data_IF_209287536957
#
_entry.id   IF_209287536957
#
_cell.length_a   1.000
_cell.length_b   1.000
_cell.length_c   1.000
_cell.angle_alpha   90.00
_cell.angle_beta   90.00
_cell.angle_gamma   90.00
#
_symmetry.space_group_name_H-M   'P 1'
#
loop_
_entity.id
_entity.type
_entity.pdbx_description
1 polymer ?
#
# COMPACT_ATOMS: atom_id res chain seq x y z
N UNK A 1 -9.34 -24.70 -2.23
CA UNK A 1 -8.37 -23.64 -2.30
C UNK A 1 -8.51 -23.27 -3.61
N UNK A 2 -8.67 -21.93 -3.79
CA UNK A 2 -9.52 -21.28 -4.88
C UNK A 2 -7.71 -21.11 -5.82
N UNK A 3 -7.79 -20.89 -6.72
CA UNK A 3 -6.92 -21.19 -7.79
C UNK A 3 -6.30 -19.28 -7.68
N UNK A 4 -5.38 -19.49 -7.55
CA UNK A 4 -4.36 -18.05 -7.26
C UNK A 4 -4.39 -17.43 -8.68
N UNK A 5 -5.37 -16.09 -8.47
CA UNK A 5 -5.32 -15.10 -9.44
C UNK A 5 -4.08 -14.38 -10.05
N UNK A 6 -3.30 -14.49 -11.37
CA UNK A 6 -2.45 -14.45 -11.60
C UNK A 6 -2.95 -12.90 -12.75
N UNK A 7 -3.39 -12.91 -13.17
CA UNK A 7 -4.35 -11.96 -13.88
C UNK A 7 -5.73 -12.26 -14.37
N UNK A 8 -6.43 -11.12 -14.35
CA UNK A 8 -7.79 -10.90 -14.78
C UNK A 8 -8.14 -11.04 -15.99
N UNK A 9 -9.52 -11.57 -16.75
CA UNK A 9 -9.30 -11.84 -18.03
C UNK A 9 -11.21 -11.31 -18.30
N UNK A 10 -11.50 -10.00 -17.72
CA UNK A 10 -12.83 -9.95 -17.66
C UNK A 10 -13.34 -9.29 -18.97
N UNK A 11 -14.28 -9.55 -20.09
CA UNK A 11 -14.42 -8.95 -21.32
C UNK A 11 -15.81 -8.44 -21.16
N UNK A 12 -16.37 -8.34 -20.24
CA UNK A 12 -17.66 -7.72 -20.46
C UNK A 12 -17.58 -6.35 -19.54
N UNK A 13 -16.10 -5.68 -19.28
CA UNK A 13 -15.83 -4.23 -19.22
C UNK A 13 -14.04 -4.09 -19.96
N UNK A 14 -14.70 -2.65 -20.27
CA UNK A 14 -13.52 -2.62 -21.03
C UNK A 14 -12.09 -2.12 -20.00
N UNK A 15 -10.80 -3.13 -20.47
CA UNK A 15 -9.91 -3.01 -19.55
C UNK A 15 -9.09 -1.66 -19.72
N UNK A 16 -8.69 -0.86 -19.14
CA UNK A 16 -7.42 0.42 -18.95
C UNK A 16 -6.72 -0.03 -18.93
N UNK A 17 -6.11 -0.67 -18.24
CA UNK A 17 -4.52 -1.59 -17.82
C UNK A 17 -4.34 -2.26 -17.05
N UNK A 18 -3.16 -2.68 -16.38
CA UNK A 18 -2.69 -3.47 -15.81
C UNK A 18 -1.27 -2.58 -14.76
N UNK A 19 -2.13 -2.63 -13.62
CA UNK A 19 -0.64 -2.05 -12.62
C UNK A 19 0.31 -3.35 -12.03
N UNK A 20 1.21 -3.07 -11.43
CA UNK A 20 2.13 -4.48 -10.57
C UNK A 20 1.30 -5.72 -9.75
N UNK A 21 -0.10 -4.76 -9.30
CA UNK A 21 -1.00 -6.19 -8.54
C UNK A 21 -2.24 -6.05 -8.64
N UNK A 22 -2.28 -5.25 -9.59
CA UNK A 22 -4.28 -4.61 -9.75
C UNK A 22 -4.41 -4.49 -11.26
N UNK A 23 -5.68 -5.43 -11.54
CA UNK A 23 -5.79 -4.92 -12.99
C UNK A 23 -7.10 -3.75 -12.93
N UNK A 24 -7.03 -2.95 -13.72
CA UNK A 24 -8.47 -1.93 -13.91
C UNK A 24 -9.17 -1.64 -15.29
N UNK A 25 -10.51 -1.80 -14.84
CA UNK A 25 -11.81 -1.63 -15.78
C UNK A 25 -12.41 -0.48 -15.79
N UNK A 26 -12.75 0.05 -16.88
CA UNK A 26 -13.63 1.09 -16.68
C UNK A 26 -15.00 0.48 -16.34
N UNK A 27 -15.59 1.73 -15.54
CA UNK A 27 -17.50 1.52 -15.67
C UNK A 27 -17.86 2.69 -16.06
N UNK A 28 -18.34 3.30 -16.92
CA UNK A 28 -18.92 3.79 -17.52
C UNK A 28 -17.75 5.06 -17.41
N UNK A 29 -18.38 6.12 -17.53
CA UNK A 29 -17.38 7.34 -17.17
C UNK A 29 -16.85 7.99 -15.98
N UNK A 30 -17.41 7.79 -15.26
CA UNK A 30 -17.18 7.93 -13.66
C UNK A 30 -16.84 6.94 -12.87
N UNK A 31 -16.80 5.80 -12.95
CA UNK A 31 -16.38 4.65 -12.08
C UNK A 31 -15.06 3.61 -12.75
N UNK A 32 -14.48 2.99 -11.87
CA UNK A 32 -13.84 1.91 -12.00
C UNK A 32 -14.28 0.81 -11.20
N UNK A 33 -14.02 -0.97 -11.94
CA UNK A 33 -13.67 -1.81 -11.11
C UNK A 33 -12.01 -2.16 -11.46
N UNK A 34 -11.68 -1.84 -10.25
CA UNK A 34 -10.21 -2.26 -9.41
C UNK A 34 -10.33 -4.07 -9.07
N UNK A 35 -9.17 -4.72 -9.66
CA UNK A 35 -9.85 -6.30 -9.22
C UNK A 35 -7.71 -6.18 -8.97
N UNK A 36 -7.79 -6.92 -7.41
CA UNK A 36 -6.31 -6.91 -7.02
C UNK A 36 -6.47 -8.37 -7.26
N UNK A 37 -5.19 -8.71 -7.48
CA UNK A 37 -4.37 -10.43 -8.20
C UNK A 37 -4.09 -10.43 -7.53
N UNK A 38 -3.13 -11.73 -7.04
CA UNK A 38 -2.75 -12.20 -5.99
C UNK A 38 -0.73 -12.25 -6.51
N UNK A 39 -0.60 -11.29 -7.72
CA UNK A 39 0.51 -11.07 -7.89
C UNK A 39 1.67 -10.09 -6.97
N UNK A 40 2.61 -10.82 -6.50
CA UNK A 40 3.52 -9.59 -5.69
C UNK A 40 4.96 -9.16 -6.34
N UNK A 41 4.90 -8.29 -6.11
CA UNK A 41 6.26 -7.37 -7.04
C UNK A 41 6.79 -6.83 -5.64
N UNK A 42 8.50 -7.36 -5.76
CA UNK A 42 9.48 -6.88 -5.28
C UNK A 42 10.47 -6.18 -5.42
N UNK A 43 11.15 -5.25 -4.66
CA UNK A 43 12.16 -4.41 -6.01
C UNK A 43 11.88 -4.12 -7.58
N UNK A 44 10.69 -3.43 -7.53
CA UNK A 44 10.06 -3.64 -8.34
C UNK A 44 9.80 -3.90 -9.54
N UNK A 45 10.47 -5.48 -9.27
CA UNK A 45 9.85 -6.83 -10.23
C UNK A 45 8.56 -7.14 -9.91
N UNK A 46 8.06 -7.60 -11.11
CA UNK A 46 6.96 -8.93 -10.69
C UNK A 46 6.93 -9.89 -10.56
N UNK A 47 6.71 -10.69 -9.52
CA UNK A 47 7.32 -12.24 -9.52
C UNK A 47 6.14 -13.34 -10.26
N UNK A 48 6.53 -14.40 -10.99
CA UNK A 48 6.08 -15.10 -12.18
C UNK A 48 5.41 -15.86 -10.54
N UNK A 49 5.10 -15.63 -9.52
CA UNK A 49 4.78 -16.97 -8.91
C UNK A 49 3.89 -15.97 -8.17
N UNK A 50 2.34 -16.27 -8.04
CA UNK A 50 1.72 -15.50 -7.22
C UNK A 50 0.98 -15.94 -5.57
N UNK A 51 0.77 -15.04 -4.74
CA UNK A 51 0.75 -15.17 -3.22
C UNK A 51 -1.14 -16.03 -3.38
N UNK A 52 -1.34 -17.22 -2.92
CA UNK A 52 -2.53 -17.28 -3.11
C UNK A 52 -3.23 -16.60 -2.00
N UNK A 53 -4.48 -16.07 -2.62
CA UNK A 53 -5.43 -15.25 -1.60
C UNK A 53 -4.88 -13.60 -1.27
N UNK A 54 -3.70 -13.48 -1.79
CA UNK A 54 -2.80 -11.97 -1.48
C UNK A 54 -4.20 -10.95 -1.89
N UNK A 55 -4.95 -10.75 -3.28
CA UNK A 55 -5.89 -10.35 -3.78
C UNK A 55 -6.95 -9.63 -2.43
N UNK A 56 -7.68 -10.92 -2.24
CA UNK A 56 -8.69 -11.14 -1.47
C UNK A 56 -8.33 -10.48 0.18
N UNK A 57 -6.72 -11.07 0.78
CA UNK A 57 -6.84 -10.10 1.80
C UNK A 57 -6.41 -8.36 2.16
N UNK A 58 -5.45 -7.98 0.63
CA UNK A 58 -5.87 -6.78 0.50
C UNK A 58 -6.78 -5.68 0.19
N UNK A 59 -7.69 -6.71 -0.55
CA UNK A 59 -9.30 -5.62 -0.31
C UNK A 59 -9.55 -5.94 0.64
N UNK A 60 -9.99 -6.77 1.32
CA UNK A 60 -10.81 -6.89 2.79
C UNK A 60 -10.45 -5.66 3.94
N UNK A 61 -9.03 -5.66 4.26
CA UNK A 61 -7.83 -5.15 4.99
C UNK A 61 -8.52 -2.97 4.39
N UNK A 62 -8.44 -3.00 2.69
CA UNK A 62 -8.27 -1.73 2.17
C UNK A 62 -10.01 -1.47 2.75
N UNK A 63 -11.37 -2.36 2.41
CA UNK A 63 -12.56 -1.93 3.03
C UNK A 63 -12.66 -1.01 4.07
N UNK A 64 -12.41 -2.35 5.36
CA UNK A 64 -12.21 -2.01 6.60
C UNK A 64 -11.50 -1.11 6.73
N UNK A 65 -10.70 -0.24 6.12
CA UNK A 65 -9.59 0.83 6.92
C UNK A 65 -10.94 1.92 6.10
N UNK A 66 -11.11 1.90 4.83
CA UNK A 66 -11.96 3.07 4.03
C UNK A 66 -13.20 3.58 4.87
N UNK A 67 -13.72 2.09 5.67
CA UNK A 67 -15.23 2.60 6.36
C UNK A 67 -14.40 3.04 8.03
N UNK A 68 -13.68 2.90 8.61
CA UNK A 68 -13.38 3.43 9.52
C UNK A 68 -12.64 4.42 9.97
N UNK A 69 -11.92 5.20 8.93
CA UNK A 69 -11.60 5.97 8.50
C UNK A 69 -12.32 7.10 7.63
N UNK A 70 -13.32 6.82 7.63
CA UNK A 70 -14.09 7.53 6.61
C UNK A 70 -15.03 9.15 7.50
N UNK A 71 -14.83 8.98 8.64
CA UNK A 71 -14.92 10.39 9.17
C UNK A 71 -13.79 11.45 9.06
N UNK A 72 -12.68 10.98 8.74
CA UNK A 72 -11.33 11.67 8.53
C UNK A 72 -11.01 12.48 7.07
N UNK A 73 -11.84 11.67 5.95
CA UNK A 73 -11.34 12.21 4.79
C UNK A 73 -12.67 11.41 4.31
N UNK A 74 -13.46 11.99 2.96
CA UNK A 74 -14.09 11.24 1.68
C UNK A 74 -13.37 9.87 1.18
N UNK A 75 -13.47 9.13 0.69
CA UNK A 75 -12.53 7.84 -0.09
C UNK A 75 -13.53 7.73 -1.29
N UNK A 76 -13.11 7.08 -2.22
CA UNK A 76 -13.20 6.65 -3.84
C UNK A 76 -14.20 5.52 -3.42
N UNK A 77 -14.47 4.60 -2.72
CA UNK A 77 -15.69 3.25 -2.63
C UNK A 77 -16.89 4.19 -3.26
N UNK A 78 -18.03 3.43 -4.09
CA UNK A 78 -19.21 3.55 -4.18
C UNK A 78 -19.88 2.64 -3.33
N UNK A 79 -19.66 1.97 -2.44
CA UNK A 79 -20.26 0.54 -2.13
C UNK A 79 -21.24 -0.33 -3.08
N UNK A 80 -20.74 -0.23 -4.78
CA UNK A 80 -21.55 -0.83 -5.52
C UNK A 80 -20.91 -2.92 -5.52
N UNK A 81 -20.99 -3.58 -5.73
CA UNK A 81 -20.64 -4.64 -5.34
C UNK A 81 -20.15 -5.08 -6.84
N UNK A 82 -18.68 -5.58 -6.94
CA UNK A 82 -17.84 -6.15 -8.01
C UNK A 82 -18.95 -7.08 -8.88
N UNK A 83 -19.74 -8.16 -8.43
CA UNK A 83 -20.15 -9.02 -8.83
C UNK A 83 -21.83 -8.51 -9.77
N UNK A 84 -22.24 -7.80 -9.35
CA UNK A 84 -23.53 -7.39 -9.82
C UNK A 84 -23.07 -6.22 -11.73
N UNK A 85 -21.38 -5.75 -11.30
CA UNK A 85 -21.39 -5.18 -12.61
C UNK A 85 -19.86 -5.93 -13.82
N UNK A 86 -20.16 -7.05 -13.55
CA UNK A 86 -19.62 -8.06 -14.54
C UNK A 86 -20.56 -9.31 -14.70
N UNK A 87 -20.03 -10.05 -15.95
CA UNK A 87 -20.79 -10.98 -16.90
C UNK A 87 -20.96 -12.16 -15.77
N UNK A 88 -22.02 -12.99 -15.52
CA UNK A 88 -22.12 -14.12 -14.44
C UNK A 88 -21.00 -14.97 -14.27
N UNK A 89 -20.54 -15.15 -15.67
CA UNK A 89 -19.34 -16.21 -15.79
C UNK A 89 -18.00 -15.64 -15.31
N UNK A 90 -17.72 -14.35 -15.15
CA UNK A 90 -16.64 -13.40 -14.50
C UNK A 90 -16.59 -13.26 -13.12
N UNK A 91 -18.01 -14.01 -12.18
CA UNK A 91 -17.98 -13.10 -10.99
C UNK A 91 -17.21 -13.41 -9.91
N UNK A 92 -16.66 -14.98 -10.07
CA UNK A 92 -15.15 -15.91 -9.65
C UNK A 92 -14.14 -15.39 -9.52
N UNK A 93 -13.94 -14.34 -10.79
CA UNK A 93 -12.69 -13.21 -10.65
C UNK A 93 -12.36 -12.06 -9.86
N UNK A 94 -14.05 -11.66 -9.68
CA UNK A 94 -14.06 -10.54 -8.63
C UNK A 94 -14.41 -10.28 -7.41
N UNK A 95 -15.04 -11.96 -6.90
CA UNK A 95 -15.65 -11.72 -5.67
C UNK A 95 -14.12 -12.09 -4.63
N UNK A 96 -14.40 -11.16 -3.38
CA UNK A 96 -13.90 -10.48 -2.17
C UNK A 96 -12.62 -9.88 -2.83
N UNK A 97 -12.07 -9.53 -4.09
CA UNK A 97 -11.01 -9.12 -4.37
C UNK A 97 -11.00 -8.06 -5.34
N UNK A 98 -12.11 -7.23 -5.39
CA UNK A 98 -12.25 -5.60 -6.30
C UNK A 98 -13.08 -5.34 -5.96
N UNK A 99 -13.24 -4.39 -6.00
CA UNK A 99 -13.75 -2.91 -5.33
C UNK A 99 -14.50 -1.88 -6.53
N UNK A 100 -15.20 -1.60 -6.80
CA UNK A 100 -16.20 -0.76 -7.44
C UNK A 100 -15.55 0.63 -6.95
N UNK A 101 -14.52 1.49 -7.70
CA UNK A 101 -14.62 2.72 -6.96
C UNK A 101 -14.77 4.52 -7.82
N UNK A 102 -15.16 5.31 -7.45
CA UNK A 102 -15.26 6.86 -8.05
C UNK A 102 -14.25 6.83 -8.79
N UNK A 103 -13.71 7.56 -10.26
CA UNK A 103 -13.14 7.47 -11.19
C UNK A 103 -12.41 9.25 -10.51
N UNK A 104 -11.05 9.18 -9.98
CA UNK A 104 -11.11 10.54 -9.87
C UNK A 104 -9.75 10.74 -10.32
N UNK A 105 -9.18 11.94 -10.49
CA UNK A 105 -8.15 12.77 -11.38
C UNK A 105 -7.33 12.54 -9.71
N UNK A 106 -5.76 11.73 -10.05
CA UNK A 106 -5.29 11.13 -9.23
C UNK A 106 -4.29 12.53 -8.93
N UNK A 107 -3.73 12.71 -7.89
CA UNK A 107 -2.67 13.26 -7.25
C UNK A 107 -1.34 12.67 -7.36
N UNK A 108 -0.40 13.19 -8.45
CA UNK A 108 1.16 12.31 -8.52
C UNK A 108 2.26 12.55 -7.66
N UNK A 109 1.59 12.67 -5.83
CA UNK A 109 2.63 12.24 -5.11
C UNK A 109 2.21 11.31 -3.95
N UNK A 110 3.12 10.64 -3.98
CA UNK A 110 2.88 9.14 -2.60
C UNK A 110 3.01 9.86 -1.38
N UNK A 111 1.84 10.06 -0.68
CA UNK A 111 1.83 10.84 0.96
C UNK A 111 2.50 9.35 1.88
N UNK A 112 3.37 9.29 2.09
CA UNK A 112 4.34 8.83 3.12
C UNK A 112 3.67 9.49 4.42
N UNK A 113 3.71 8.38 5.49
CA UNK A 113 3.22 8.85 6.95
C UNK A 113 4.36 8.00 7.86
N UNK A 114 5.49 8.43 8.42
CA UNK A 114 6.44 7.41 9.04
C UNK A 114 6.39 7.80 10.74
N UNK A 115 5.64 6.88 11.38
CA UNK A 115 6.37 6.84 13.00
C UNK A 115 7.43 6.09 13.47
N UNK A 116 7.81 5.33 12.65
CA UNK A 116 9.30 4.85 12.70
C UNK A 116 10.48 4.50 11.70
N UNK A 117 11.50 4.69 12.02
CA UNK A 117 12.80 4.89 11.32
C UNK A 117 13.04 3.98 10.45
N UNK A 118 12.80 3.49 9.41
CA UNK A 118 13.18 2.43 8.74
C UNK A 118 13.21 2.65 7.20
N UNK A 119 13.76 1.44 6.17
CA UNK A 119 13.74 2.08 4.35
C UNK A 119 14.24 2.82 4.40
N UNK A 120 13.78 3.14 2.85
CA UNK A 120 13.77 4.52 2.73
C UNK A 120 14.67 5.51 3.56
N UNK A 121 13.65 6.04 4.64
CA UNK A 121 13.83 7.13 5.67
C UNK A 121 14.83 7.09 6.38
N UNK A 122 15.20 5.39 6.72
CA UNK A 122 16.11 4.79 7.51
C UNK A 122 17.83 5.05 6.64
N UNK A 123 17.87 4.85 5.40
CA UNK A 123 18.80 5.47 4.09
C UNK A 123 19.19 6.94 4.31
N UNK A 124 17.89 7.75 4.29
CA UNK A 124 18.07 9.10 4.37
C UNK A 124 18.78 9.72 5.15
N UNK A 125 18.34 9.16 6.54
CA UNK A 125 18.83 9.68 7.89
C UNK A 125 19.72 9.22 8.13
N UNK A 126 20.78 7.91 7.69
CA UNK A 126 21.75 7.74 7.78
C UNK A 126 22.97 8.30 7.25
N UNK A 127 22.56 8.89 6.20
CA UNK A 127 23.19 9.95 4.85
C UNK A 127 23.39 11.23 5.75
N UNK A 128 22.07 12.27 5.75
CA UNK A 128 22.01 13.06 6.20
C UNK A 128 21.43 13.52 7.88
N UNK A 129 20.94 13.20 8.65
CA UNK A 129 20.46 13.16 9.70
C UNK A 129 19.06 13.67 9.29
N UNK A 130 18.63 14.16 8.03
CA UNK A 130 16.94 14.14 8.09
C UNK A 130 16.68 12.83 7.19
N UNK A 131 15.07 13.35 7.11
CA UNK A 131 14.46 12.59 6.36
C UNK A 131 13.22 13.62 5.53
N UNK A 132 13.45 13.67 3.80
CA UNK A 132 12.36 14.48 3.26
C UNK A 132 12.76 16.08 3.28
N UNK A 133 13.77 16.31 4.41
CA UNK A 133 14.46 17.78 4.91
C UNK A 133 14.34 18.10 6.39
N UNK A 134 13.45 17.20 6.76
CA UNK A 134 12.70 16.77 8.25
C UNK A 134 14.08 16.60 9.15
N UNK A 135 14.83 17.38 9.88
CA UNK A 135 16.19 17.26 10.29
C UNK A 135 15.28 16.53 11.76
N UNK A 136 16.12 15.04 11.99
CA UNK A 136 15.69 14.43 13.46
C UNK A 136 16.84 14.32 14.19
N UNK A 137 15.93 13.96 15.69
CA UNK A 137 17.43 13.76 16.81
C UNK A 137 18.57 12.84 16.39
N UNK A 138 19.82 13.26 16.56
CA UNK A 138 21.10 12.23 16.59
C UNK A 138 20.79 11.33 17.44
N UNK A 139 21.77 9.80 16.99
CA UNK A 139 21.16 8.72 17.95
C UNK A 139 20.63 7.87 17.44
N UNK A 140 19.30 7.98 16.72
CA UNK A 140 18.02 7.26 16.24
C UNK A 140 19.23 6.39 15.79
N UNK A 141 18.63 5.17 15.47
CA UNK A 141 18.58 3.42 15.32
C UNK A 141 17.76 2.84 13.82
N UNK A 142 17.83 2.07 13.48
CA UNK A 142 16.81 1.67 12.42
C UNK A 142 15.65 1.27 13.17
N UNK A 143 14.71 1.08 12.87
CA UNK A 143 13.68 0.84 13.88
C UNK A 143 13.26 2.08 14.70
N UNK A 144 13.79 2.61 15.45
CA UNK A 144 13.28 3.80 16.22
C UNK A 144 11.77 3.84 16.64
N UNK A 145 11.09 4.73 17.32
CA UNK A 145 10.02 5.29 16.99
C UNK A 145 10.90 6.65 17.14
N UNK A 146 9.65 7.51 16.33
CA UNK A 146 10.04 8.81 16.15
C UNK A 146 9.36 9.96 17.23
N UNK A 147 9.60 10.77 17.53
CA UNK A 147 8.90 11.36 18.75
C UNK A 147 7.93 12.10 18.26
N UNK A 148 7.57 12.18 17.20
CA UNK A 148 6.21 11.95 16.21
C UNK A 148 6.29 11.74 14.88
N UNK A 149 5.11 11.41 14.66
CA UNK A 149 4.99 10.85 12.93
C UNK A 149 4.86 12.06 12.45
N UNK A 150 6.30 12.08 11.00
CA UNK A 150 6.55 12.74 10.05
C UNK A 150 5.93 12.34 8.52
N UNK A 151 5.61 13.28 7.72
CA UNK A 151 5.15 13.50 6.41
C UNK A 151 6.20 13.42 5.92
N UNK A 152 6.50 12.12 5.02
CA UNK A 152 7.54 11.73 3.85
C UNK A 152 7.61 11.84 2.54
N UNK A 153 6.93 12.74 1.78
CA UNK A 153 6.10 12.51 0.57
C UNK A 153 7.29 11.65 -0.49
N UNK A 154 6.98 10.62 -1.38
CA UNK A 154 7.58 10.54 -2.39
C UNK A 154 7.02 10.78 -4.00
N UNK A 155 7.50 11.50 -5.20
CA UNK A 155 7.24 11.60 -6.05
C UNK A 155 7.15 10.16 -7.00
N UNK A 156 6.01 10.38 -7.39
CA UNK A 156 5.50 8.84 -8.25
C UNK A 156 6.23 8.62 -9.74
N UNK A 157 7.38 7.74 -9.73
CA UNK A 157 7.62 7.08 -10.85
C UNK A 157 6.94 7.46 -11.65
N UNK A 158 7.92 7.51 -12.96
CA UNK A 158 7.27 6.49 -14.04
C UNK A 158 7.16 4.89 -14.34
N UNK A 159 6.74 4.41 -14.69
CA UNK A 159 6.44 2.50 -14.53
C UNK A 159 7.66 1.95 -14.98
N UNK A 160 8.24 1.41 -13.95
CA UNK A 160 9.60 0.37 -13.94
C UNK A 160 10.89 1.50 -13.28
N UNK A 161 10.12 2.67 -12.94
CA UNK A 161 11.48 3.34 -11.80
C UNK A 161 10.95 3.11 -10.61
N UNK A 162 11.85 3.39 -9.48
CA UNK A 162 11.65 3.69 -8.33
C UNK A 162 11.47 5.19 -8.02
N UNK A 163 10.61 5.33 -6.81
CA UNK A 163 9.55 6.67 -6.07
C UNK A 163 10.56 7.12 -5.07
N UNK A 164 11.14 7.85 -5.56
CA UNK A 164 12.39 8.90 -4.68
C UNK A 164 11.39 9.75 -3.12
N UNK A 165 12.10 9.62 -2.58
CA UNK A 165 11.63 10.85 -1.41
C UNK A 165 11.64 12.18 -1.77
N UNK A 166 10.60 12.90 -1.74
CA UNK A 166 11.29 14.62 -1.70
C UNK A 166 10.76 15.09 -0.82
N UNK A 167 11.13 16.92 -0.49
CA UNK A 167 10.46 17.23 0.42
C UNK A 167 9.29 18.45 -0.22
N UNK A 168 8.66 18.39 1.32
CA UNK A 168 6.93 19.29 1.53
C UNK A 168 7.52 20.31 -0.17
N UNK A 169 8.26 20.88 -0.11
CA UNK A 169 8.27 21.84 -1.32
C UNK A 169 7.69 21.54 -2.81
N UNK A 170 8.42 20.22 -2.74
CA UNK A 170 7.88 19.42 -3.94
C UNK A 170 6.62 18.87 -4.06
N UNK A 171 5.98 19.08 -2.77
CA UNK A 171 4.35 18.35 -3.05
C UNK A 171 3.39 20.22 -2.94
N UNK A 172 3.95 21.18 -2.43
CA UNK A 172 3.52 22.30 -2.74
C UNK A 172 3.54 23.01 -4.07
N UNK A 173 4.51 22.20 -4.98
CA UNK A 173 5.02 22.64 -6.66
C UNK A 173 3.95 22.15 -7.28
N UNK A 174 3.61 20.84 -6.67
CA UNK A 174 2.45 19.99 -7.35
C UNK A 174 1.05 20.40 -7.47
N UNK A 175 1.02 20.84 -6.24
CA UNK A 175 -0.22 21.08 -5.83
C UNK A 175 -1.53 22.30 -5.17
N UNK A 176 -0.01 23.33 -5.13
CA UNK A 176 -0.44 24.33 -4.43
C UNK A 176 -0.37 24.46 -3.03
N UNK A 177 0.03 25.70 -2.17
CA UNK A 177 0.30 25.31 -0.95
C UNK A 177 -1.28 24.55 0.31
N UNK A 178 -2.06 25.76 -0.26
CA UNK A 178 -3.21 24.80 0.71
C UNK A 178 -3.68 23.45 0.36
N UNK A 179 -3.40 22.96 -0.95
CA UNK A 179 -3.63 21.15 -1.20
C UNK A 179 -2.43 20.58 -0.53
N UNK A 180 -1.02 20.81 -0.67
CA UNK A 180 -0.46 20.86 -0.17
C UNK A 180 0.03 20.21 1.72
N UNK A 181 -0.83 21.40 2.43
CA UNK A 181 -0.72 21.44 3.60
C UNK A 181 -2.17 20.57 4.13
N UNK A 182 -2.90 20.23 3.35
CA UNK A 182 -4.38 19.27 3.46
C UNK A 182 -3.69 18.14 3.35
N UNK A 183 -2.71 17.62 1.82
CA UNK A 183 -2.62 16.47 2.42
C UNK A 183 -1.83 15.67 3.12
N UNK A 184 -0.62 16.63 3.70
CA UNK A 184 0.16 16.23 5.18
C UNK A 184 -0.67 16.53 5.98
N UNK A 185 -1.75 16.65 6.54
CA UNK A 185 -2.56 17.11 7.57
C UNK A 185 -3.27 15.93 7.44
N UNK A 186 -4.24 15.91 7.10
CA UNK A 186 -4.98 14.14 6.84
C UNK A 186 -4.28 12.99 6.27
N UNK A 187 -2.86 12.72 6.08
CA UNK A 187 -2.26 12.06 6.12
C UNK A 187 -1.83 11.52 7.77
N UNK A 188 -0.84 12.48 8.18
CA UNK A 188 -0.85 12.20 9.54
C UNK A 188 -2.16 11.70 10.57
N UNK A 189 -2.91 12.44 10.29
CA UNK A 189 -4.09 12.20 11.03
C UNK A 189 -4.44 10.31 10.72
N UNK A 190 -4.51 10.34 9.79
CA UNK A 190 -5.32 9.03 9.17
C UNK A 190 -3.97 8.01 9.64
N UNK A 191 -3.11 8.19 9.22
CA UNK A 191 -1.97 7.55 10.19
C UNK A 191 -2.31 6.96 11.66
N UNK A 192 -2.08 8.02 12.31
CA UNK A 192 -2.34 8.27 13.73
C UNK A 192 -3.25 7.59 14.87
N UNK A 193 -4.30 7.96 13.66
CA UNK A 193 -5.49 6.73 14.03
C UNK A 193 -5.37 5.47 13.85
N UNK A 194 -5.06 4.99 12.91
CA UNK A 194 -4.73 3.62 12.54
C UNK A 194 -3.88 3.44 12.98
N UNK A 195 -2.60 3.97 13.58
CA UNK A 195 -1.49 3.51 14.09
C UNK A 195 -2.08 2.88 15.42
N UNK A 196 -2.98 3.85 16.40
CA UNK A 196 -3.73 3.81 17.65
C UNK A 196 -4.46 2.32 17.90
N UNK A 197 -5.55 2.66 16.69
CA UNK A 197 -6.10 1.06 16.91
C UNK A 197 -5.43 -0.46 16.38
N UNK A 198 -4.24 -0.20 15.37
CA UNK A 198 -3.64 -1.48 15.31
C UNK A 198 -2.79 -1.82 16.54
N UNK A 199 -2.11 -0.84 17.24
CA UNK A 199 -1.52 -1.26 18.41
C UNK A 199 -2.30 -1.80 19.52
N UNK A 200 -3.78 -1.58 19.46
CA UNK A 200 -4.71 -2.45 20.36
C UNK A 200 -4.47 -3.62 19.74
N UNK A 201 -4.38 -4.24 18.62
CA UNK A 201 -4.49 -5.32 18.38
C UNK A 201 -3.14 -6.49 18.39
N UNK A 202 -2.02 -5.36 19.14
CA UNK A 202 -0.90 -6.30 18.87
C UNK A 202 0.17 -5.77 17.67
N UNK A 203 -0.15 -5.13 16.29
CA UNK A 203 0.65 -4.67 15.60
C UNK A 203 0.86 -3.29 15.14
N UNK A 204 2.70 -2.92 15.05
CA UNK A 204 2.96 -1.15 15.15
C UNK A 204 3.00 -1.32 13.36
N UNK A 205 2.06 -0.38 13.48
CA UNK A 205 2.59 0.51 11.53
C UNK A 205 3.73 1.18 11.71
N UNK A 206 4.41 0.66 11.42
CA UNK A 206 6.19 1.42 11.09
C UNK A 206 5.91 2.88 10.30
N UNK A 207 5.47 2.56 9.03
CA UNK A 207 5.07 3.47 7.83
C UNK A 207 3.84 2.73 7.27
N UNK A 208 3.69 3.83 6.28
CA UNK A 208 2.28 3.68 5.10
C UNK A 208 2.40 4.91 4.38
N UNK A 209 1.86 4.08 3.11
CA UNK A 209 1.83 5.10 1.84
C UNK A 209 0.59 4.95 1.78
N UNK A 210 -0.53 6.61 1.43
CA UNK A 210 -1.79 6.47 1.01
C UNK A 210 -1.64 7.35 -0.53
N UNK A 211 -2.53 7.52 -1.20
CA UNK A 211 -2.97 8.05 -2.09
C UNK A 211 -4.15 9.15 -2.32
N UNK A 212 -4.16 10.00 -3.25
CA UNK A 212 -5.15 10.78 -2.99
C UNK A 212 -5.73 10.92 -4.23
N UNK A 213 -6.46 11.46 -4.49
CA UNK A 213 -7.42 12.24 -5.93
C UNK A 213 -8.63 13.17 -5.40
N UNK A 214 -8.76 14.12 -6.95
CA UNK A 214 -9.51 15.04 -6.70
C UNK A 214 -11.21 14.35 -7.37
N UNK A 215 -12.59 14.83 -7.24
CA UNK A 215 -13.59 14.45 -7.54
C UNK A 215 -13.70 15.78 -8.90
N UNK A 216 -14.92 15.77 -9.78
CA UNK A 216 -15.10 16.62 -10.37
C UNK A 216 -15.42 18.07 -9.70
N UNK A 217 -15.49 18.17 -8.45
CA UNK A 217 -16.15 19.44 -7.60
C UNK A 217 -14.54 19.54 -6.49
N UNK A 218 -13.15 19.25 -7.20
CA UNK A 218 -11.77 19.34 -7.19
C UNK A 218 -11.85 18.85 -5.17
N UNK A 219 -12.81 18.17 -4.59
CA UNK A 219 -12.87 17.64 -3.23
C UNK A 219 -11.93 16.64 -3.25
N UNK A 220 -11.11 16.73 -2.13
CA UNK A 220 -9.99 15.70 -1.80
C UNK A 220 -10.86 14.31 -1.50
N UNK A 221 -10.25 13.18 -2.10
CA UNK A 221 -10.65 11.55 -1.26
C UNK A 221 -9.25 10.61 -1.04
N UNK A 222 -9.60 10.06 -0.19
CA UNK A 222 -8.82 8.84 -0.26
C UNK A 222 -8.95 7.71 -1.43
N UNK A 223 -8.03 7.16 -1.55
CA UNK A 223 -7.99 6.06 -2.98
C UNK A 223 -7.16 5.25 -2.62
N UNK A 224 -7.01 4.27 -3.56
CA UNK A 224 -6.10 3.43 -3.86
C UNK A 224 -5.94 2.20 -2.72
N UNK A 225 -5.52 1.71 -2.29
CA UNK A 225 -5.16 0.70 -1.31
C UNK A 225 -4.64 0.93 0.03
N UNK A 226 -5.10 1.28 1.04
CA UNK A 226 -5.06 1.61 1.97
C UNK A 226 -4.47 0.67 3.46
N UNK A 227 -3.56 0.93 4.26
CA UNK A 227 -2.97 0.56 5.19
C UNK A 227 -2.94 -0.99 5.20
N UNK A 228 -2.48 -1.48 4.03
CA UNK A 228 -2.24 -3.03 3.86
C UNK A 228 -0.72 -3.53 3.81
N UNK A 229 -0.48 -4.65 4.44
CA UNK A 229 1.01 -5.00 4.17
C UNK A 229 1.65 -4.79 2.63
N UNK A 230 0.80 -4.60 1.54
CA UNK A 230 2.01 -4.09 0.22
C UNK A 230 1.72 -2.00 0.52
N UNK A 231 0.98 -1.48 1.19
CA UNK A 231 1.09 -0.44 1.05
C UNK A 231 1.48 0.28 2.80
N UNK A 232 1.95 -0.85 3.84
CA UNK A 232 2.56 -0.72 4.87
C UNK A 232 3.74 -1.29 5.77
N UNK A 233 4.17 -1.29 6.44
CA UNK A 233 5.01 -2.20 7.00
C UNK A 233 4.62 -2.24 8.45
N UNK A 234 4.14 -3.51 8.39
CA UNK A 234 3.26 -3.77 9.67
C UNK A 234 4.10 -4.89 10.23
N UNK A 235 4.50 -4.83 11.27
CA UNK A 235 5.06 -5.32 12.58
C UNK A 235 4.66 -6.28 13.96
N UNK A 236 4.56 -7.35 14.37
CA UNK A 236 4.12 -7.92 15.85
C UNK A 236 5.03 -6.78 16.72
N UNK A 237 4.19 -6.43 17.96
CA UNK A 237 4.29 -5.69 18.79
C UNK A 237 5.28 -6.19 19.40
N UNK A 238 4.98 -7.74 19.85
CA UNK A 238 5.80 -8.60 20.51
C UNK A 238 7.54 -8.82 19.95
N UNK A 239 7.50 -8.91 18.67
CA UNK A 239 8.81 -9.24 18.04
C UNK A 239 9.59 -7.80 17.75
N UNK A 240 8.88 -6.67 17.99
CA UNK A 240 9.87 -5.46 17.90
C UNK A 240 10.95 -5.24 18.63
N UNK A 241 11.95 -4.72 18.28
CA UNK A 241 12.97 -4.24 18.80
C UNK A 241 13.81 -3.15 17.91
N UNK A 242 14.31 -2.00 18.81
CA UNK A 242 15.70 -1.29 18.01
C UNK A 242 16.80 -1.79 17.46
N UNK A 243 17.02 -1.30 16.55
CA UNK A 243 18.54 -1.48 16.20
C UNK A 243 18.64 -2.94 14.96
N UNK A 244 17.73 -3.66 14.87
CA UNK A 244 17.20 -4.54 13.85
C UNK A 244 16.36 -4.04 12.70
N UNK A 245 15.80 -4.75 12.01
CA UNK A 245 15.40 -4.77 10.42
C UNK A 245 13.77 -6.20 11.47
N UNK A 246 12.74 -5.33 11.95
CA UNK A 246 11.63 -5.84 12.85
C UNK A 246 10.86 -7.50 12.11
N UNK A 247 10.87 -8.40 12.79
CA UNK A 247 10.06 -9.04 11.69
C UNK A 247 8.16 -8.18 11.23
N UNK A 248 8.37 -9.01 10.23
CA UNK A 248 7.13 -8.11 9.17
C UNK A 248 5.68 -9.16 8.66
N UNK A 249 4.45 -8.50 8.86
CA UNK A 249 3.69 -8.99 7.65
C UNK A 249 3.84 -8.76 6.70
N UNK A 250 4.53 -8.29 5.92
CA UNK A 250 4.72 -7.52 5.00
C UNK A 250 5.45 -8.45 4.32
N UNK A 251 5.87 -8.39 2.84
CA UNK A 251 6.81 -8.72 1.83
C UNK A 251 7.78 -8.67 2.08
N UNK A 252 8.69 -8.53 3.38
CA UNK A 252 9.64 -8.40 3.75
C UNK A 252 10.42 -9.40 3.63
N UNK A 253 9.36 -10.54 4.03
CA UNK A 253 10.04 -12.27 3.95
C UNK A 253 10.65 -12.55 2.52
N UNK A 254 9.49 -12.32 1.57
CA UNK A 254 9.70 -12.38 0.30
C UNK A 254 11.25 -11.71 -0.30
N UNK A 255 11.24 -10.51 0.32
CA UNK A 255 12.56 -9.84 0.11
C UNK A 255 13.91 -10.42 0.71
N UNK A 256 13.34 -10.47 1.66
CA UNK A 256 15.05 -11.18 2.82
C UNK A 256 15.41 -12.30 1.75
N UNK A 257 14.10 -13.79 1.70
CA UNK A 257 14.44 -14.72 0.72
C UNK A 257 15.04 -14.55 -0.39
N UNK A 258 15.27 -13.48 -1.30
CA UNK A 258 15.13 -12.66 -2.65
C UNK A 258 16.56 -12.59 -2.54
N UNK A 259 17.08 -11.57 -1.80
CA UNK A 259 18.02 -11.20 -1.13
C UNK A 259 19.08 -12.23 -1.06
N UNK A 260 18.59 -13.59 0.01
CA UNK A 260 20.11 -14.65 -0.68
C UNK A 260 20.47 -15.39 -1.74
N UNK A 261 19.54 -15.05 -3.22
CA UNK A 261 19.68 -15.47 -4.39
C UNK A 261 20.80 -14.78 -5.11
N UNK A 262 21.71 -15.03 -6.11
CA UNK A 262 22.02 -14.44 -6.88
C UNK A 262 21.40 -13.92 -7.82
N UNK A 263 20.80 -12.95 -7.95
CA UNK A 263 20.07 -12.36 -8.57
C UNK A 263 20.26 -10.56 -8.47
N UNK A 264 20.37 -9.79 -9.85
CA UNK A 264 20.66 -8.44 -10.21
C UNK A 264 19.45 -7.61 -10.11
N UNK A 265 18.13 -8.00 -9.60
CA UNK A 265 16.90 -6.96 -9.30
C UNK A 265 16.38 -6.83 -10.22
N UNK A 266 16.57 -7.94 -11.31
CA UNK A 266 16.05 -7.41 -13.09
C UNK A 266 14.94 -8.50 -13.22
N UNK A 267 13.82 -8.25 -14.46
CA UNK A 267 13.56 -9.31 -14.79
C UNK A 267 14.33 -10.00 -15.65
N UNK A 268 14.10 -11.62 -15.78
CA UNK A 268 13.18 -12.48 -14.56
C UNK A 268 13.14 -12.97 -13.43
N UNK A 269 12.50 -12.62 -12.09
CA UNK A 269 12.40 -12.77 -11.21
C UNK A 269 13.18 -14.36 -10.76
N UNK A 270 13.55 -14.64 -9.75
CA UNK A 270 14.19 -16.03 -9.24
C UNK A 270 12.44 -16.96 -8.96
N UNK A 271 12.33 -18.06 -9.09
CA UNK A 271 10.73 -18.95 -9.26
C UNK A 271 10.82 -19.12 -7.13
N UNK A 272 10.03 -18.09 -6.43
CA UNK A 272 9.65 -18.51 -5.27
C UNK A 272 8.84 -20.08 -4.74
N UNK A 273 10.20 -20.53 -3.58
CA UNK A 273 9.48 -22.13 -3.62
C UNK A 273 8.37 -22.08 -2.52
N UNK A 274 7.30 -23.15 -2.56
CA UNK A 274 6.29 -23.70 -2.10
C UNK A 274 6.38 -22.68 -0.84
N UNK A 275 7.17 -23.16 0.60
CA UNK A 275 7.20 -22.80 1.94
C UNK A 275 7.29 -21.23 1.70
N UNK A 276 7.79 -20.35 1.14
CA UNK A 276 8.10 -19.14 0.77
C UNK A 276 6.53 -18.47 0.46
N UNK A 277 6.00 -19.24 -0.53
CA UNK A 277 4.71 -18.94 -0.91
C UNK A 277 3.89 -18.92 0.13
N UNK A 278 3.92 -20.23 0.71
CA UNK A 278 2.52 -20.71 2.10
C UNK A 278 3.00 -19.57 3.38
N UNK A 279 3.95 -18.78 3.57
CA UNK A 279 4.61 -18.82 4.79
C UNK A 279 4.26 -17.25 4.48
N UNK A 280 4.46 -16.57 3.16
CA UNK A 280 4.07 -14.85 2.85
C UNK A 280 2.49 -14.69 3.00
N UNK A 281 1.64 -15.62 2.36
CA UNK A 281 0.15 -16.31 2.21
C UNK A 281 -0.19 -16.05 3.95
N UNK A 282 0.12 -16.81 4.70
CA UNK A 282 -0.19 -16.75 5.96
C UNK A 282 -0.15 -15.76 6.77
N UNK A 283 1.55 -15.06 6.52
CA UNK A 283 1.71 -13.63 7.23
C UNK A 283 0.30 -12.20 6.53
N UNK A 284 -0.07 -12.58 5.84
CA UNK A 284 -0.71 -11.61 4.97
C UNK A 284 -2.28 -12.01 5.83
N UNK A 285 -2.47 -13.08 6.15
CA UNK A 285 -3.60 -13.91 6.55
C UNK A 285 -3.97 -13.41 7.93
N UNK A 286 -2.87 -13.03 9.11
CA UNK A 286 -2.41 -13.05 9.88
C UNK A 286 -2.48 -11.84 10.48
N UNK A 287 -2.27 -10.52 9.58
CA UNK A 287 -2.47 -9.16 9.27
C UNK A 287 -4.01 -9.12 9.68
N UNK A 288 -4.70 -9.59 8.89
CA UNK A 288 -5.61 -9.30 8.47
C UNK A 288 -6.52 -9.74 9.72
N UNK A 289 -6.31 -11.44 9.75
CA UNK A 289 -7.18 -11.38 11.03
C UNK A 289 -6.97 -10.94 12.68
N UNK A 290 -6.04 -10.58 12.56
CA UNK A 290 -5.90 -9.21 13.44
C UNK A 290 -5.88 -8.13 13.76
N UNK A 291 -6.43 -7.39 12.63
CA UNK A 291 -6.79 -6.33 12.62
C UNK A 291 -8.89 -6.26 12.80
N UNK A 292 -9.07 -7.32 11.77
CA UNK A 292 -10.51 -7.14 11.49
C UNK A 292 -11.36 -8.16 13.36
N UNK A 293 -10.66 -8.54 13.41
CA UNK A 293 -10.93 -9.75 14.82
C UNK A 293 -11.71 -8.63 15.82
#
# INVERSE_FOLDING_TARGET
MTSALHESSIKSLPLLGRGKVRDMYALGDDKLLIVASDRISAFDVILDDPIPGKGQVLTELTEFWLQKLAHILPNHSTGVKPEDVVAPDEVDQVRGRAVVVKRLKPILVEAVARGYLIGSGWKDYQATGAVCGIKLPAGLQQASKLPEPIFTPAAKAEFGMHDENVDFAHVVKEVGQEMAERIRDVTLKLYAEAAAFAATKGIIIADTKFEFGLDADGTLHLMDEVLTPDSSRFWPADGYRVGISPPSFDKQFVRDWLETQTWDKTPPAPRLPQEVLEKTAAKYREALDRLVA
#
